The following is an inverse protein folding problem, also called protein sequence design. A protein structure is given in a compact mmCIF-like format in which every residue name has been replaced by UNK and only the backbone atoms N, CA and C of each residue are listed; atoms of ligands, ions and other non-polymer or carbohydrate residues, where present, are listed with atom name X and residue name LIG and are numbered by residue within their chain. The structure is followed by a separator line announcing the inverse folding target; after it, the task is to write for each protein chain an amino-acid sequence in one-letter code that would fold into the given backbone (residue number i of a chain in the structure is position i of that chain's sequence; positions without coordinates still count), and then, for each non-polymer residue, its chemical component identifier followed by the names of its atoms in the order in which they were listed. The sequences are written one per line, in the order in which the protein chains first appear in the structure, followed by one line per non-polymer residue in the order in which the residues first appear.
data_IF_913442388014
#
_entry.id   IF_913442388014
#
_cell.length_a   1.000
_cell.length_b   1.000
_cell.length_c   1.000
_cell.angle_alpha   90.00
_cell.angle_beta   90.00
_cell.angle_gamma   90.00
#
_symmetry.space_group_name_H-M   'P 1'
#
loop_
_entity.id
_entity.type
_entity.pdbx_description
1 polymer ?
#
# COMPACT_ATOMS: atom_id res chain seq x y z
N UNK A 1 -32.30 0.53 30.30
CA UNK A 1 -32.85 -0.64 31.13
C UNK A 1 -31.96 -1.71 30.94
N UNK A 2 -31.29 -1.99 32.10
CA UNK A 2 -29.92 -3.56 31.97
C UNK A 2 -30.28 -4.72 31.43
N UNK A 3 -28.91 -4.64 30.69
CA UNK A 3 -28.32 -6.48 31.08
C UNK A 3 -27.09 -5.95 30.90
N UNK A 4 -26.79 -5.84 32.09
CA UNK A 4 -24.80 -6.27 32.35
C UNK A 4 -24.62 -7.65 32.24
N UNK A 5 -23.52 -8.04 31.69
CA UNK A 5 -22.82 -9.37 31.49
C UNK A 5 -21.59 -9.68 32.54
N UNK A 6 -20.70 -9.50 33.17
CA UNK A 6 -19.84 -9.35 33.58
C UNK A 6 -18.67 -10.42 33.64
N UNK A 7 -17.61 -10.38 33.74
CA UNK A 7 -16.41 -11.30 34.39
C UNK A 7 -15.97 -12.41 33.81
N UNK A 8 -14.48 -12.87 33.40
CA UNK A 8 -13.66 -13.35 34.18
C UNK A 8 -12.56 -13.11 34.02
N UNK A 9 -11.99 -13.01 34.73
CA UNK A 9 -9.96 -12.69 34.70
C UNK A 9 -9.14 -14.26 34.50
N UNK A 10 -7.78 -14.42 33.76
CA UNK A 10 -7.07 -14.93 34.49
C UNK A 10 -5.70 -14.73 33.50
N UNK A 11 -4.66 -14.53 34.44
CA UNK A 11 -3.32 -14.14 34.29
C UNK A 11 -2.42 -15.43 34.29
N UNK A 12 -1.74 -15.57 33.16
CA UNK A 12 -0.50 -16.58 33.10
C UNK A 12 0.92 -15.11 32.70
N UNK A 13 1.10 -14.94 34.51
CA UNK A 13 2.49 -14.53 34.30
C UNK A 13 4.09 -15.50 33.88
N UNK A 14 4.45 -15.45 32.93
CA UNK A 14 5.75 -16.41 32.98
C UNK A 14 7.14 -15.59 32.45
N UNK A 15 7.78 -14.92 33.80
CA UNK A 15 8.82 -14.66 33.74
C UNK A 15 9.78 -15.77 33.36
N UNK A 16 11.08 -15.47 33.04
CA UNK A 16 12.10 -16.31 33.00
C UNK A 16 13.20 -15.60 32.10
N UNK A 17 14.15 -15.10 32.45
CA UNK A 17 15.89 -14.53 31.38
C UNK A 17 17.09 -15.77 31.48
N UNK A 18 17.59 -15.83 30.25
CA UNK A 18 18.93 -16.49 30.31
C UNK A 18 19.85 -16.05 29.23
N UNK A 19 20.88 -15.41 29.85
CA UNK A 19 22.23 -15.15 29.15
C UNK A 19 22.60 -15.15 27.72
N UNK A 20 23.23 -14.29 27.28
CA UNK A 20 24.25 -14.17 26.43
C UNK A 20 24.99 -14.76 25.78
N UNK A 21 25.19 -15.16 24.88
CA UNK A 21 26.84 -15.88 24.21
C UNK A 21 27.02 -14.78 23.15
N UNK A 22 28.15 -14.05 23.29
CA UNK A 22 29.25 -13.95 21.77
C UNK A 22 29.19 -14.89 21.08
N UNK A 23 29.89 -15.08 20.29
CA UNK A 23 30.74 -16.00 19.61
C UNK A 23 30.94 -15.59 17.98
N UNK A 24 32.63 -15.43 18.09
CA UNK A 24 32.96 -14.66 16.39
C UNK A 24 33.40 -15.97 15.70
N UNK A 25 33.36 -15.07 14.21
CA UNK A 25 34.16 -16.70 13.75
C UNK A 25 33.82 -17.29 12.87
N UNK A 26 33.02 -17.10 11.59
CA UNK A 26 33.04 -17.84 10.70
C UNK A 26 33.59 -17.60 9.54
N UNK A 27 34.79 -17.66 9.01
CA UNK A 27 35.67 -17.22 7.80
C UNK A 27 35.24 -18.75 7.02
N UNK A 28 34.68 -18.75 5.79
CA UNK A 28 35.32 -19.75 4.89
C UNK A 28 34.88 -19.40 3.78
N UNK A 29 35.56 -19.21 2.96
CA UNK A 29 36.44 -19.66 1.75
C UNK A 29 35.56 -19.81 0.43
N UNK A 30 35.90 -19.41 -0.64
CA UNK A 30 35.41 -19.32 -2.09
C UNK A 30 34.31 -19.82 -2.29
N UNK A 31 33.62 -19.26 -2.81
CA UNK A 31 33.32 -19.55 -4.60
C UNK A 31 33.58 -18.55 -5.79
N UNK A 32 33.42 -18.86 -6.94
CA UNK A 32 34.20 -18.90 -7.87
C UNK A 32 33.71 -17.83 -8.90
N UNK A 33 34.76 -16.63 -8.98
CA UNK A 33 34.34 -15.80 -10.28
C UNK A 33 33.74 -16.63 -11.67
N UNK A 34 32.43 -16.17 -11.49
CA UNK A 34 31.30 -16.82 -12.47
C UNK A 34 31.52 -14.85 -13.39
N UNK A 35 32.45 -14.84 -14.21
CA UNK A 35 32.46 -13.69 -15.38
C UNK A 35 31.44 -14.74 -16.09
N UNK A 36 29.97 -14.24 -16.36
CA UNK A 36 29.17 -14.18 -17.43
C UNK A 36 29.51 -13.16 -18.11
N UNK A 37 29.71 -12.94 -19.51
CA UNK A 37 30.06 -12.05 -20.42
C UNK A 37 28.83 -11.40 -20.56
N UNK A 38 28.95 -10.00 -20.87
CA UNK A 38 27.80 -9.03 -21.79
C UNK A 38 26.77 -9.58 -22.82
N UNK A 39 25.94 -9.60 -21.49
CA UNK A 39 24.28 -9.93 -22.48
C UNK A 39 23.98 -8.78 -22.95
N UNK A 40 24.84 -7.89 -24.10
CA UNK A 40 24.39 -6.37 -24.83
C UNK A 40 23.33 -6.81 -25.92
N UNK A 41 22.25 -6.54 -25.50
CA UNK A 41 21.22 -7.05 -26.30
C UNK A 41 19.61 -6.42 -25.45
N UNK A 42 19.09 -7.13 -24.31
CA UNK A 42 18.32 -6.72 -23.70
C UNK A 42 17.93 -5.28 -23.55
N UNK A 43 18.03 -4.69 -24.66
CA UNK A 43 16.76 -3.02 -24.29
C UNK A 43 16.12 -2.99 -23.40
N UNK A 44 16.69 -2.80 -22.34
CA UNK A 44 15.47 -1.97 -21.21
C UNK A 44 14.72 -1.06 -21.93
N UNK A 45 13.75 -1.25 -22.67
CA UNK A 45 12.90 -0.43 -22.49
C UNK A 45 12.54 -0.04 -21.22
N UNK A 46 13.04 0.50 -20.76
CA UNK A 46 12.45 1.07 -19.37
C UNK A 46 11.17 1.72 -19.58
N UNK A 47 10.22 0.96 -18.98
CA UNK A 47 8.66 1.48 -18.60
C UNK A 47 9.11 2.82 -18.32
N UNK A 48 9.29 3.98 -19.09
CA UNK A 48 9.41 5.37 -18.92
C UNK A 48 8.02 5.61 -17.50
N UNK A 49 8.25 5.63 -16.14
CA UNK A 49 6.81 5.98 -15.23
C UNK A 49 7.35 7.43 -15.35
N UNK A 50 6.91 7.52 -16.65
CA UNK A 50 5.80 9.16 -17.50
C UNK A 50 4.29 8.63 -16.67
N UNK A 51 4.21 9.42 -15.68
CA UNK A 51 2.72 9.54 -14.95
C UNK A 51 2.13 9.04 -13.52
N UNK A 52 3.45 9.15 -12.57
CA UNK A 52 2.56 9.25 -11.26
C UNK A 52 2.66 10.48 -10.86
N UNK A 53 1.20 10.55 -10.69
CA UNK A 53 0.71 12.30 -9.93
C UNK A 53 0.61 11.88 -8.42
N UNK A 54 1.24 12.78 -7.53
CA UNK A 54 1.25 12.66 -6.51
C UNK A 54 -0.66 13.26 -5.70
N UNK A 55 -1.20 12.07 -5.24
CA UNK A 55 -2.52 12.78 -4.82
C UNK A 55 -2.51 13.48 -3.72
N UNK A 56 -1.25 13.72 -2.84
CA UNK A 56 -0.91 14.35 -1.35
C UNK A 56 -1.21 13.27 0.26
N UNK A 57 -0.73 13.48 0.87
CA UNK A 57 -0.79 13.13 1.77
C UNK A 57 -1.63 13.20 3.27
N UNK A 58 -2.29 12.24 4.19
CA UNK A 58 -3.18 12.36 5.09
C UNK A 58 -2.45 11.78 6.54
N UNK A 59 -2.43 12.25 7.27
CA UNK A 59 -2.02 11.34 8.77
C UNK A 59 -3.54 11.02 9.94
N UNK A 60 -3.50 9.84 10.54
CA UNK A 60 -4.92 9.67 10.79
C UNK A 60 -4.21 8.75 11.81
N UNK A 61 -4.05 9.28 13.44
CA UNK A 61 -3.54 8.22 14.73
C UNK A 61 -2.45 7.95 14.47
N UNK A 62 -1.61 9.02 14.32
CA UNK A 62 0.45 8.69 13.49
C UNK A 62 0.58 7.68 12.68
N UNK A 63 -0.57 7.27 11.76
CA UNK A 63 -0.27 6.86 10.63
C UNK A 63 -0.25 7.80 9.50
N UNK A 64 0.61 8.11 8.37
CA UNK A 64 0.65 8.45 7.61
C UNK A 64 0.55 7.88 6.36
N UNK A 65 -0.57 8.40 5.33
CA UNK A 65 -1.23 7.78 4.04
C UNK A 65 -0.31 9.02 2.87
N UNK A 66 0.33 7.96 2.10
CA UNK A 66 0.55 8.75 0.87
C UNK A 66 0.11 7.82 -0.50
N UNK A 67 -0.92 8.92 -0.90
CA UNK A 67 -1.59 8.85 -2.34
C UNK A 67 -1.06 9.24 -3.80
N UNK A 68 -0.95 7.88 -4.52
CA UNK A 68 -0.59 8.71 -5.84
C UNK A 68 -1.73 7.68 -6.80
N UNK A 69 -1.59 8.18 -8.05
CA UNK A 69 -2.43 7.41 -9.59
C UNK A 69 -0.78 7.31 -10.59
N UNK A 70 -1.08 6.40 -11.05
CA UNK A 70 -0.49 6.53 -12.09
C UNK A 70 -1.11 6.14 -13.24
N UNK A 71 -1.28 6.92 -14.52
CA UNK A 71 -2.19 6.79 -15.77
C UNK A 71 -1.48 5.58 -16.55
N UNK A 72 -2.29 4.84 -16.41
CA UNK A 72 -1.90 3.74 -17.35
C UNK A 72 -2.83 2.90 -18.51
N UNK A 73 -3.77 4.45 -18.72
CA UNK A 73 -4.85 3.88 -19.50
C UNK A 73 -4.48 3.22 -20.85
N UNK A 74 -3.50 3.98 -21.42
CA UNK A 74 -2.56 3.50 -22.67
C UNK A 74 -2.23 2.27 -23.01
N UNK A 75 -2.03 1.47 -21.61
CA UNK A 75 -1.35 0.46 -21.29
C UNK A 75 -2.36 -0.49 -21.39
N UNK A 76 -3.55 -0.43 -20.56
CA UNK A 76 -4.49 -1.04 -20.09
C UNK A 76 -4.87 -1.31 -21.59
N UNK A 77 -5.50 -0.09 -22.44
CA UNK A 77 -6.08 -0.42 -23.93
C UNK A 77 -5.57 -1.57 -24.40
N UNK A 78 -4.30 -1.39 -24.75
CA UNK A 78 -3.39 -1.92 -25.65
C UNK A 78 -3.69 -3.46 -25.07
N UNK A 79 -4.01 -3.94 -23.88
CA UNK A 79 -4.17 -5.36 -23.16
C UNK A 79 -5.87 -5.43 -24.05
N UNK A 80 -6.88 -4.95 -24.11
CA UNK A 80 -7.96 -4.87 -24.45
C UNK A 80 -8.70 -4.67 -22.93
N UNK A 81 -8.04 -3.78 -21.94
CA UNK A 81 -8.78 -3.68 -20.54
C UNK A 81 -9.07 -2.12 -20.50
N UNK A 82 -10.14 -2.00 -19.35
CA UNK A 82 -11.15 -0.39 -19.67
C UNK A 82 -10.00 0.63 -18.52
N UNK A 83 -9.57 0.00 -17.87
CA UNK A 83 -8.86 0.68 -16.61
C UNK A 83 -7.82 1.80 -16.89
N UNK A 84 -7.79 3.20 -16.22
CA UNK A 84 -7.03 4.29 -17.23
C UNK A 84 -6.41 4.48 -15.97
N UNK A 85 -5.83 4.19 -14.71
CA UNK A 85 -4.76 4.63 -13.00
C UNK A 85 -5.12 3.44 -12.98
N UNK A 86 -3.85 3.17 -12.40
CA UNK A 86 -3.19 2.16 -10.98
C UNK A 86 -3.68 3.04 -9.89
N UNK A 87 -4.33 3.11 -9.12
CA UNK A 87 -4.28 3.76 -7.66
C UNK A 87 -3.41 2.85 -6.73
N UNK A 88 -2.60 3.63 -5.81
CA UNK A 88 -1.85 3.68 -4.88
C UNK A 88 -1.56 4.41 -3.70
N UNK A 89 -2.12 3.39 -2.65
CA UNK A 89 -1.51 4.10 -1.08
C UNK A 89 -0.37 3.57 -0.36
N UNK A 90 0.46 3.87 -0.10
CA UNK A 90 1.64 3.66 0.68
C UNK A 90 1.08 4.39 2.39
N UNK A 91 1.63 3.71 3.86
CA UNK A 91 1.29 3.63 5.11
C UNK A 91 2.56 3.72 6.08
N UNK A 92 3.03 4.72 6.43
CA UNK A 92 3.77 5.07 7.32
C UNK A 92 3.46 5.15 9.04
N UNK A 93 3.96 4.29 9.73
CA UNK A 93 3.47 4.32 11.13
C UNK A 93 4.33 5.66 12.08
N UNK A 94 4.09 5.99 12.99
CA UNK A 94 4.97 7.16 13.68
C UNK A 94 6.32 6.62 13.94
N UNK A 95 6.54 5.73 13.85
CA UNK A 95 7.87 5.47 14.07
C UNK A 95 8.83 5.50 12.45
N UNK A 96 7.83 5.81 11.68
CA UNK A 96 8.60 5.87 9.93
C UNK A 96 8.50 4.58 9.28
N UNK A 97 8.15 3.56 10.07
CA UNK A 97 8.15 2.18 9.52
C UNK A 97 7.05 1.68 8.50
N UNK A 98 7.37 1.38 7.50
CA UNK A 98 6.25 0.92 6.54
C UNK A 98 5.23 -0.06 7.05
N UNK A 99 3.68 0.28 6.74
CA UNK A 99 2.93 -0.49 7.44
C UNK A 99 1.70 -1.55 6.06
N UNK A 100 2.32 -2.62 5.58
CA UNK A 100 2.16 -3.67 4.83
C UNK A 100 1.28 -4.24 4.60
N UNK A 101 0.32 -4.55 6.14
CA UNK A 101 -0.74 -5.45 6.68
C UNK A 101 -1.63 -4.84 6.72
N UNK A 102 -2.91 -5.57 6.68
CA UNK A 102 -4.30 -4.93 7.11
C UNK A 102 -5.27 -5.36 5.51
N UNK A 103 -6.51 -4.28 6.00
CA UNK A 103 -7.52 -4.74 4.96
C UNK A 103 -7.65 -2.82 4.71
N UNK A 104 -7.80 -2.68 3.37
CA UNK A 104 -7.40 -1.24 2.66
C UNK A 104 -8.83 -1.43 1.38
N UNK A 105 -9.54 -0.44 1.35
CA UNK A 105 -10.03 -0.17 0.39
C UNK A 105 -10.28 1.28 0.07
N UNK A 106 -10.83 1.70 -1.64
CA UNK A 106 -10.71 2.76 -1.94
C UNK A 106 -12.30 3.36 -2.07
N UNK A 107 -13.45 3.82 -1.95
CA UNK A 107 -14.55 4.53 -2.22
C UNK A 107 -14.25 5.67 -3.37
N UNK A 108 -14.54 5.79 -4.77
CA UNK A 108 -14.15 7.15 -5.36
C UNK A 108 -16.08 7.76 -5.75
N UNK A 109 -15.94 8.83 -5.35
CA UNK A 109 -17.10 9.62 -5.93
C UNK A 109 -16.56 10.38 -7.50
N UNK A 110 -17.47 10.26 -8.16
CA UNK A 110 -17.06 10.89 -9.21
C UNK A 110 -17.03 12.67 -9.52
N UNK A 111 -17.04 13.09 -10.78
CA UNK A 111 -17.34 14.22 -10.87
C UNK A 111 -18.35 15.12 -10.65
N UNK A 112 -19.65 14.23 -11.22
CA UNK A 112 -20.97 14.33 -10.87
C UNK A 112 -21.63 13.97 -9.55
N UNK A 113 -20.90 13.62 -8.59
CA UNK A 113 -20.82 13.54 -7.32
C UNK A 113 -21.35 12.20 -7.11
N UNK A 114 -21.74 11.11 -7.66
CA UNK A 114 -22.22 9.87 -7.72
C UNK A 114 -20.46 9.13 -6.73
N UNK A 115 -21.39 8.50 -5.63
CA UNK A 115 -20.30 7.38 -5.51
C UNK A 115 -20.23 6.17 -5.95
N UNK A 116 -19.32 5.04 -5.93
CA UNK A 116 -19.12 3.69 -6.62
C UNK A 116 -18.87 2.93 -5.08
N UNK A 117 -19.03 1.78 -5.25
CA UNK A 117 -18.80 0.37 -4.34
C UNK A 117 -17.34 0.47 -3.76
N UNK A 118 -16.93 0.21 -2.65
CA UNK A 118 -15.81 0.07 -2.23
C UNK A 118 -14.66 -0.86 -2.95
N UNK A 119 -14.03 -0.35 -3.52
CA UNK A 119 -12.36 -1.27 -4.12
C UNK A 119 -11.76 -1.43 -2.99
N UNK A 120 -11.43 -3.00 -3.15
CA UNK A 120 -10.75 -3.46 -1.87
C UNK A 120 -9.09 -3.41 -3.19
N UNK A 121 -8.20 -2.41 -2.07
CA UNK A 121 -6.89 -2.60 -2.43
C UNK A 121 -5.73 -3.28 -2.18
N UNK A 122 -5.07 -3.94 -3.17
CA UNK A 122 -4.27 -5.63 -3.18
C UNK A 122 -3.40 -4.77 -2.40
N UNK A 123 -2.67 -5.61 -0.92
CA UNK A 123 -1.20 -5.69 -0.64
C UNK A 123 0.16 -5.79 -1.89
N UNK A 124 0.63 -4.75 -2.03
CA UNK A 124 2.18 -5.09 -3.58
C UNK A 124 3.11 -4.38 -2.29
N UNK A 125 4.47 -4.40 -3.21
CA UNK A 125 5.75 -4.43 -2.17
C UNK A 125 5.96 -2.87 -1.97
N UNK A 126 5.38 -2.75 -1.10
CA UNK A 126 5.50 -1.51 0.03
C UNK A 126 4.14 -0.41 -0.04
N UNK A 127 3.21 -0.89 -0.67
CA UNK A 127 1.78 -0.11 -0.43
C UNK A 127 0.71 -0.73 -0.94
N UNK A 128 -0.42 -0.26 -1.07
CA UNK A 128 -1.70 -1.00 -1.62
C UNK A 128 -2.39 -0.70 -2.66
N UNK A 129 -2.70 -1.55 -3.96
CA UNK A 129 -3.14 -0.88 -5.12
C UNK A 129 -4.12 -1.70 -5.69
N UNK A 130 -4.57 -0.47 -6.78
CA UNK A 130 -5.91 -1.67 -7.76
C UNK A 130 -5.91 -0.41 -9.01
N UNK A 131 -6.31 -1.50 -9.80
CA UNK A 131 -6.76 -0.42 -11.26
C UNK A 131 -8.20 -0.17 -11.37
N UNK A 132 -8.12 0.96 -11.38
CA UNK A 132 -9.13 1.49 -11.72
C UNK A 132 -9.85 2.29 -12.86
N UNK A 133 -10.86 2.88 -13.05
CA UNK A 133 -11.51 3.52 -14.01
C UNK A 133 -12.18 5.01 -13.56
N UNK A 134 -11.42 5.84 -14.13
CA UNK A 134 -12.13 6.92 -14.39
C UNK A 134 -12.37 7.89 -15.84
N UNK A 135 -13.43 7.79 -15.79
CA UNK A 135 -14.04 7.88 -17.53
C UNK A 135 -14.48 9.47 -17.47
N UNK A 136 -14.66 10.12 -17.21
CA UNK A 136 -15.40 11.23 -16.63
C UNK A 136 -13.94 12.76 -16.51
N UNK A 137 -14.05 13.53 -17.13
CA UNK A 137 -13.14 15.08 -16.90
C UNK A 137 -13.73 15.48 -15.63
N UNK A 138 -13.39 16.01 -14.84
CA UNK A 138 -13.10 16.95 -13.32
C UNK A 138 -12.76 15.93 -12.21
N UNK A 139 -13.63 16.40 -10.88
CA UNK A 139 -12.32 16.15 -9.92
C UNK A 139 -13.32 15.17 -9.33
N UNK A 140 -12.43 13.92 -9.14
CA UNK A 140 -12.68 12.78 -8.59
C UNK A 140 -12.09 13.21 -6.55
N UNK A 141 -12.77 12.24 -5.79
CA UNK A 141 -12.87 12.26 -4.47
C UNK A 141 -12.65 10.96 -3.87
N UNK A 142 -11.08 10.61 -3.55
CA UNK A 142 -10.92 9.01 -2.97
C UNK A 142 -11.10 8.86 -1.54
N UNK A 143 -11.57 7.75 -0.97
CA UNK A 143 -11.77 7.96 0.07
C UNK A 143 -11.54 6.50 0.74
N UNK A 144 -10.19 6.76 1.33
CA UNK A 144 -9.22 5.71 1.72
C UNK A 144 -9.96 4.88 2.83
N UNK A 145 -10.66 3.90 3.22
CA UNK A 145 -10.71 3.10 4.60
C UNK A 145 -10.39 2.03 4.94
N UNK A 146 -9.44 2.29 6.08
CA UNK A 146 -8.33 0.88 6.31
C UNK A 146 -8.67 -0.21 7.78
N UNK A 147 -8.35 -1.56 7.88
CA UNK A 147 -7.99 -2.07 9.03
C UNK A 147 -7.10 -2.46 9.27
N UNK A 148 -5.77 -2.11 9.74
CA UNK A 148 -4.37 -1.78 9.67
C UNK A 148 -4.28 -2.99 10.74
N UNK A 149 -2.40 -3.51 10.65
CA UNK A 149 -2.77 -4.39 11.51
C UNK A 149 -2.51 -4.27 12.73
N UNK A 150 -2.56 -2.93 13.57
CA UNK A 150 -2.69 -2.60 14.86
C UNK A 150 -4.09 -3.07 15.16
N UNK A 151 -5.34 -2.92 14.41
CA UNK A 151 -6.98 -3.08 14.33
C UNK A 151 -7.58 -1.95 14.67
N UNK A 152 -6.61 -0.91 14.65
CA UNK A 152 -7.59 0.35 13.99
C UNK A 152 -7.76 0.47 13.16
N UNK A 153 -9.19 1.15 12.94
CA UNK A 153 -9.48 1.75 11.91
C UNK A 153 -9.80 3.38 11.49
N UNK A 154 -9.37 3.58 10.34
CA UNK A 154 -8.83 5.29 9.62
C UNK A 154 -9.81 5.17 8.37
N UNK A 155 -10.09 6.65 8.19
CA UNK A 155 -10.05 7.02 7.11
C UNK A 155 -9.20 8.38 6.40
N UNK A 156 -9.17 8.70 5.00
CA UNK A 156 -8.07 9.19 4.27
C UNK A 156 -9.05 9.51 3.44
N UNK A 157 -8.87 10.95 2.62
CA UNK A 157 -9.25 11.60 1.86
C UNK A 157 -8.30 12.09 0.96
N UNK A 158 -8.54 11.62 -0.39
CA UNK A 158 -7.57 12.63 -1.46
C UNK A 158 -8.84 13.21 -2.23
N UNK A 159 -7.57 13.84 -3.60
CA UNK A 159 -9.01 14.20 -5.03
C UNK A 159 -7.47 14.27 -5.81
N UNK A 160 -8.45 14.25 -7.07
CA UNK A 160 -7.52 14.41 -8.31
C UNK A 160 -8.62 14.65 -9.05
N UNK A 161 -7.87 15.75 -10.22
CA UNK A 161 -8.95 16.43 -11.29
C UNK A 161 -8.04 16.21 -12.83
N UNK A 162 -9.32 14.83 -13.39
CA UNK A 162 -8.95 14.40 -14.83
C UNK A 162 -9.16 15.55 -15.50
N UNK A 163 -8.08 15.81 -16.20
CA UNK A 163 -8.43 16.90 -17.85
C UNK A 163 -8.80 16.42 -19.22
#
# INVERSE_FOLDING_TARGET
MKKVNALLAALFLLSLPLAAGAMEGMKHDKMEKMEHGSMEGMKHEGMKMEGMIMLGEGTEEGVKAMAHLNDVKEAMAKMGMKETHHFMVAFVDAAGKPVTEGTVAVKIKNPAGKEGKAIKLMGMEGHFGADIVLPEKGEYHFKVGTKLADGQKREYHFHHTVE
#
